data_IF_459326360922
#
_entry.id   IF_459326360922
#
_cell.length_a   1.000
_cell.length_b   1.000
_cell.length_c   1.000
_cell.angle_alpha   90.00
_cell.angle_beta   90.00
_cell.angle_gamma   90.00
#
_symmetry.space_group_name_H-M   'P 1'
#
loop_
_entity.id
_entity.type
_entity.pdbx_description
1 polymer ?
#
# COMPACT_ATOMS: atom_id res chain seq x y z
N UNK A 1 -17.72 6.27 19.38
CA UNK A 1 -17.54 5.02 17.16
C UNK A 1 -16.51 4.57 18.04
N UNK A 2 -16.08 3.47 18.06
CA UNK A 2 -15.80 2.52 18.36
C UNK A 2 -14.46 2.26 17.21
N UNK A 3 -13.15 2.28 16.82
CA UNK A 3 -12.59 1.59 16.31
C UNK A 3 -12.01 0.34 16.08
N UNK A 4 -12.67 -0.12 15.04
CA UNK A 4 -11.90 -0.60 14.18
C UNK A 4 -11.11 -2.09 14.48
N UNK A 5 -11.55 -2.39 15.41
CA UNK A 5 -11.43 -3.99 16.38
C UNK A 5 -12.03 -5.05 15.76
N UNK A 6 -13.58 -5.13 15.25
CA UNK A 6 -14.45 -5.79 14.97
C UNK A 6 -14.73 -5.96 13.81
N UNK A 7 -14.20 -5.41 12.17
CA UNK A 7 -14.67 -5.97 10.82
C UNK A 7 -16.07 -4.55 10.63
N UNK A 8 -16.16 -3.93 11.28
CA UNK A 8 -17.32 -2.98 11.56
C UNK A 8 -17.38 -2.23 10.08
N UNK A 9 -16.13 -1.96 9.75
CA UNK A 9 -16.22 -0.84 8.61
C UNK A 9 -15.71 -1.81 7.37
N UNK A 10 -15.44 -2.90 7.36
CA UNK A 10 -15.59 -4.27 6.53
C UNK A 10 -17.06 -4.09 6.04
N UNK A 11 -17.73 -4.92 7.19
CA UNK A 11 -19.25 -5.01 7.02
C UNK A 11 -20.09 -3.60 6.51
N UNK A 12 -19.78 -2.47 6.91
CA UNK A 12 -20.34 -1.15 6.64
C UNK A 12 -20.05 -1.41 5.08
N UNK A 13 -19.17 -1.75 4.55
CA UNK A 13 -18.86 -1.59 3.48
C UNK A 13 -19.24 -2.60 2.39
N UNK A 14 -19.40 -3.85 2.72
CA UNK A 14 -20.08 -5.40 2.10
C UNK A 14 -21.83 -5.17 2.29
N UNK A 15 -22.22 -4.41 3.10
CA UNK A 15 -23.74 -4.38 2.86
C UNK A 15 -24.32 -3.09 2.73
N UNK A 16 -23.73 -1.87 2.35
CA UNK A 16 -23.70 -0.64 1.37
C UNK A 16 -22.92 -0.60 -0.17
N UNK A 17 -22.29 -1.82 -0.18
CA UNK A 17 -21.40 -1.64 -2.28
C UNK A 17 -21.16 -2.40 -1.86
N UNK A 18 -20.55 -3.47 -1.63
CA UNK A 18 -20.07 -4.53 -1.95
C UNK A 18 -21.67 -5.64 -2.59
N UNK A 19 -22.53 -5.64 -1.37
CA UNK A 19 -23.37 -6.32 -1.49
C UNK A 19 -24.66 -6.71 -3.31
N UNK A 20 -24.09 -5.35 -3.79
CA UNK A 20 -25.41 -4.82 -5.01
C UNK A 20 -24.06 -5.17 -5.96
N UNK A 21 -22.73 -5.71 -5.86
CA UNK A 21 -21.91 -4.94 -6.94
C UNK A 21 -21.82 -6.54 -7.58
N UNK A 22 -21.57 -6.21 -9.45
CA UNK A 22 -21.77 -7.06 -9.98
C UNK A 22 -20.25 -8.26 -10.71
N UNK A 23 -19.47 -7.40 -9.85
CA UNK A 23 -18.02 -8.22 -9.52
C UNK A 23 -17.31 -7.71 -10.76
N UNK A 24 -17.58 -6.99 -11.85
CA UNK A 24 -17.10 -6.70 -13.56
C UNK A 24 -16.20 -5.48 -13.44
N UNK A 25 -15.05 -6.00 -13.03
CA UNK A 25 -13.83 -4.88 -14.06
C UNK A 25 -13.02 -4.62 -12.44
N UNK A 26 -12.30 -3.52 -12.23
CA UNK A 26 -12.15 -2.79 -11.04
C UNK A 26 -13.11 -1.71 -10.79
N UNK A 27 -13.06 -1.60 -9.81
CA UNK A 27 -14.43 -0.59 -9.24
C UNK A 27 -13.76 0.04 -7.87
N UNK A 28 -13.52 1.75 -7.61
CA UNK A 28 -13.63 1.92 -6.09
C UNK A 28 -15.11 2.51 -5.34
N UNK A 29 -15.47 1.32 -4.14
CA UNK A 29 -16.49 1.37 -3.40
C UNK A 29 -16.62 2.70 -2.75
N UNK A 30 -15.56 2.93 -2.16
CA UNK A 30 -15.29 4.32 -0.93
C UNK A 30 -14.48 4.62 -0.25
N UNK A 31 -13.88 5.59 0.20
CA UNK A 31 -12.98 6.10 1.10
C UNK A 31 -13.67 6.29 2.61
N UNK A 32 -12.98 5.96 3.65
CA UNK A 32 -13.16 5.72 4.45
C UNK A 32 -12.08 6.61 5.46
N UNK A 33 -12.31 7.44 6.22
CA UNK A 33 -11.44 7.64 7.69
C UNK A 33 -11.56 7.33 8.88
N UNK A 34 -10.44 7.10 9.86
CA UNK A 34 -10.33 6.62 11.32
C UNK A 34 -8.87 7.16 11.69
N UNK A 35 -9.10 7.78 13.36
CA UNK A 35 -7.92 8.25 13.74
C UNK A 35 -8.43 6.66 14.75
N UNK A 36 -6.71 5.91 14.61
CA UNK A 36 -6.19 4.55 15.22
C UNK A 36 -5.10 5.12 15.84
N UNK A 37 -4.59 4.08 17.11
CA UNK A 37 -3.31 4.12 17.84
C UNK A 37 -2.72 3.41 16.96
N UNK A 38 -1.78 4.38 16.49
CA UNK A 38 -0.50 3.47 15.43
C UNK A 38 0.97 3.40 16.09
N UNK A 39 1.76 2.49 15.54
CA UNK A 39 3.46 3.36 16.03
C UNK A 39 3.94 4.20 15.00
N UNK A 40 4.43 4.96 15.28
CA UNK A 40 4.84 6.26 14.81
C UNK A 40 6.15 7.00 15.44
N UNK A 41 6.78 7.89 15.04
CA UNK A 41 7.78 8.29 15.29
C UNK A 41 7.05 10.19 16.17
N UNK A 42 8.15 10.83 17.11
CA UNK A 42 8.04 11.98 16.74
C UNK A 42 9.69 12.35 17.51
N UNK A 43 9.38 13.99 16.88
CA UNK A 43 10.58 14.42 17.31
C UNK A 43 10.65 15.64 18.42
N UNK A 44 11.82 15.47 19.24
CA UNK A 44 11.95 16.10 20.36
C UNK A 44 13.24 17.10 20.37
N UNK A 45 13.48 18.38 20.77
CA UNK A 45 14.89 19.02 20.75
C UNK A 45 15.51 18.29 21.76
N UNK A 46 16.53 18.44 21.89
CA UNK A 46 17.48 17.91 22.97
C UNK A 46 18.63 19.03 23.39
N UNK A 47 19.29 19.49 24.22
CA UNK A 47 20.34 20.48 24.17
C UNK A 47 21.87 19.68 24.57
N UNK A 48 22.72 19.18 23.88
CA UNK A 48 24.10 18.99 24.04
C UNK A 48 25.10 19.43 25.27
N UNK A 49 25.80 18.98 25.92
CA UNK A 49 26.19 19.49 26.51
C UNK A 49 27.39 20.83 26.30
N UNK A 50 27.55 20.94 25.38
CA UNK A 50 28.04 22.06 24.57
C UNK A 50 26.83 23.40 24.38
N UNK A 51 26.10 23.14 25.05
CA UNK A 51 24.63 24.23 24.70
C UNK A 51 23.84 24.02 22.81
N UNK A 52 24.49 23.39 22.11
CA UNK A 52 23.76 22.63 20.95
C UNK A 52 22.65 22.47 21.01
N UNK A 53 21.62 22.88 19.93
CA UNK A 53 20.43 21.80 20.60
C UNK A 53 20.63 21.05 18.69
N UNK A 54 19.71 20.21 19.04
CA UNK A 54 19.26 18.63 17.83
C UNK A 54 18.35 18.22 18.14
N UNK A 55 18.10 17.76 17.64
CA UNK A 55 16.75 16.85 16.82
C UNK A 55 16.96 15.36 17.31
N UNK A 56 15.78 14.79 18.15
CA UNK A 56 15.88 13.34 18.26
C UNK A 56 14.67 12.56 17.80
N UNK A 57 14.41 11.76 16.79
CA UNK A 57 13.49 10.88 16.68
C UNK A 57 13.32 9.72 17.65
N UNK A 58 11.80 9.43 18.62
CA UNK A 58 11.80 8.77 19.35
C UNK A 58 10.23 7.56 18.93
N UNK A 59 10.30 6.57 18.89
CA UNK A 59 9.23 5.52 19.47
C UNK A 59 8.41 5.93 19.64
N UNK A 60 7.05 6.08 19.19
CA UNK A 60 6.22 6.38 20.32
C UNK A 60 4.44 5.89 19.54
N UNK A 61 3.57 5.79 20.12
CA UNK A 61 1.97 5.24 19.99
C UNK A 61 0.88 6.92 20.08
N UNK A 62 0.16 7.20 19.01
CA UNK A 62 -0.42 8.45 19.04
C UNK A 62 -1.77 7.93 18.02
N UNK A 63 -2.68 8.55 18.36
CA UNK A 63 -4.02 8.72 17.36
C UNK A 63 -3.44 9.50 16.24
N UNK A 64 -3.33 8.25 14.77
CA UNK A 64 -3.02 9.11 13.39
C UNK A 64 -4.37 8.72 12.41
N UNK A 65 -4.63 9.46 11.95
CA UNK A 65 -5.73 9.68 10.79
C UNK A 65 -5.08 8.39 9.57
N UNK A 66 -6.41 7.24 8.97
CA UNK A 66 -5.59 6.39 8.69
C UNK A 66 -7.11 6.66 7.24
N UNK A 67 -6.65 6.28 6.26
CA UNK A 67 -7.32 6.13 4.99
C UNK A 67 -7.80 4.48 4.67
N UNK A 68 -9.08 4.64 4.88
CA UNK A 68 -8.92 3.36 4.23
C UNK A 68 -9.74 3.26 2.86
N UNK A 69 -9.24 3.00 1.62
CA UNK A 69 -9.68 2.82 0.58
C UNK A 69 -10.18 1.49 0.38
N UNK A 70 -11.35 0.74 0.26
CA UNK A 70 -12.05 0.04 -0.03
C UNK A 70 -12.70 -0.15 -2.01
N UNK A 71 -12.33 -1.47 -2.45
CA UNK A 71 -12.42 -1.78 -3.76
C UNK A 71 -13.03 -3.27 -4.19
N UNK A 72 -13.31 -2.62 -5.32
CA UNK A 72 -12.96 -4.51 -6.05
C UNK A 72 -12.12 -4.42 -6.87
N UNK A 73 -11.45 -5.90 -6.87
CA UNK A 73 -10.35 -6.05 -7.83
C UNK A 73 -10.88 -7.16 -8.55
N UNK A 74 -10.76 -6.71 -9.77
CA UNK A 74 -11.27 -8.03 -11.12
C UNK A 74 -10.26 -9.26 -10.30
N UNK A 75 -9.44 -9.43 -10.31
CA UNK A 75 -8.26 -10.58 -9.77
C UNK A 75 -8.64 -11.40 -8.34
N UNK A 76 -8.74 -10.22 -7.44
CA UNK A 76 -8.86 -10.87 -5.89
C UNK A 76 -10.22 -10.79 -5.68
N UNK A 77 -10.87 -9.91 -6.25
CA UNK A 77 -12.92 -9.62 -5.80
C UNK A 77 -12.60 -8.68 -4.83
N UNK A 78 -13.79 -8.67 -4.12
CA UNK A 78 -13.81 -7.47 -2.94
C UNK A 78 -15.01 -7.93 -2.16
N UNK A 79 -14.79 -7.18 -1.09
CA UNK A 79 -14.12 -6.23 -0.86
C UNK A 79 -12.94 -6.26 -0.38
N UNK A 80 -11.60 -5.31 -0.70
CA UNK A 80 -10.59 -5.61 -0.84
C UNK A 80 -10.41 -3.60 -0.52
N UNK A 81 -9.15 -3.51 0.72
CA UNK A 81 -9.13 -2.25 1.12
C UNK A 81 -7.73 -2.24 0.64
N UNK A 82 -7.04 -0.89 0.48
CA UNK A 82 -5.82 -0.19 0.95
C UNK A 82 -5.93 0.95 1.82
N UNK A 83 -5.36 0.55 2.98
CA UNK A 83 -4.99 1.69 4.01
C UNK A 83 -4.03 2.19 4.28
N UNK A 84 -4.14 3.68 4.11
CA UNK A 84 -2.82 4.78 4.51
C UNK A 84 -2.78 5.13 5.70
N UNK A 85 -1.26 5.08 6.28
CA UNK A 85 -1.22 6.41 7.53
C UNK A 85 -1.04 7.61 6.79
N UNK A 86 -1.79 8.17 7.66
CA UNK A 86 -1.44 9.92 7.24
C UNK A 86 -0.25 11.35 7.95
N UNK A 87 0.88 9.90 8.86
CA UNK A 87 1.88 10.10 9.30
C UNK A 87 3.11 9.12 9.19
N UNK A 88 3.84 9.80 9.41
CA UNK A 88 4.87 8.83 9.49
C UNK A 88 5.24 7.51 9.95
N UNK A 89 5.79 6.59 9.66
CA UNK A 89 6.34 6.10 8.65
C UNK A 89 5.52 6.14 7.34
N UNK A 90 4.37 6.62 7.33
CA UNK A 90 3.14 6.32 6.13
C UNK A 90 3.01 5.01 6.17
N UNK A 91 2.87 4.12 7.07
CA UNK A 91 2.09 2.68 6.34
C UNK A 91 1.03 2.39 5.83
N UNK A 92 0.98 1.12 4.55
CA UNK A 92 0.19 1.25 3.86
C UNK A 92 0.14 -0.20 4.22
N UNK A 93 -1.08 -0.70 4.29
CA UNK A 93 -1.77 -2.03 4.44
C UNK A 93 -2.58 -2.13 3.66
N UNK A 94 -2.52 -3.67 2.87
CA UNK A 94 -3.39 -3.79 1.49
C UNK A 94 -4.05 -5.19 1.87
N UNK A 95 -4.99 -5.05 1.83
CA UNK A 95 -5.79 -6.64 2.55
C UNK A 95 -6.77 -7.06 1.15
N UNK A 96 -7.24 -8.36 0.86
CA UNK A 96 -8.22 -8.84 0.02
C UNK A 96 -8.35 -10.47 0.78
N UNK A 97 -9.48 -11.00 0.66
CA UNK A 97 -9.66 -12.28 0.84
C UNK A 97 -9.77 -13.30 -0.26
N UNK A 98 -8.63 -14.67 0.04
CA UNK A 98 -8.40 -15.58 -0.72
C UNK A 98 -9.63 -15.58 -1.58
N UNK A 99 -10.55 -16.36 -0.53
CA UNK A 99 -11.45 -17.25 -0.87
C UNK A 99 -12.41 -16.27 -1.91
N UNK A 100 -12.53 -15.36 -2.03
CA UNK A 100 -13.20 -14.05 -2.48
C UNK A 100 -12.80 -14.66 -4.07
N UNK A 101 -10.92 -14.09 -4.01
CA UNK A 101 -10.33 -14.21 -5.04
C UNK A 101 -10.60 -15.60 -6.46
N UNK A 102 -10.86 -16.45 -5.23
CA UNK A 102 -10.95 -17.95 -6.01
C UNK A 102 -12.32 -17.70 -6.85
N UNK A 103 -13.77 -17.53 -5.77
CA UNK A 103 -14.63 -17.37 -6.80
C UNK A 103 -14.46 -16.40 -7.73
N UNK A 104 -13.92 -15.31 -7.71
CA UNK A 104 -14.16 -14.73 -8.97
C UNK A 104 -13.67 -15.23 -10.46
N UNK A 105 -12.77 -16.72 -9.92
CA UNK A 105 -11.89 -17.56 -11.35
C UNK A 105 -12.96 -18.74 -11.18
N UNK A 106 -13.89 -19.21 -10.35
CA UNK A 106 -14.67 -20.13 -10.60
C UNK A 106 -15.51 -19.48 -11.41
N UNK A 107 -16.40 -18.30 -11.10
CA UNK A 107 -17.31 -17.85 -11.70
C UNK A 107 -17.11 -17.40 -13.46
N UNK A 108 -15.54 -17.37 -13.25
CA UNK A 108 -15.21 -16.84 -14.89
C UNK A 108 -15.12 -18.25 -15.77
N UNK A 109 -15.11 -19.35 -15.05
CA UNK A 109 -14.78 -20.84 -15.63
C UNK A 109 -16.23 -20.90 -16.16
N UNK A 110 -17.11 -20.46 -15.33
CA UNK A 110 -18.45 -21.01 -15.01
C UNK A 110 -18.55 -22.53 -14.06
N UNK A 111 -17.61 -22.71 -12.93
CA UNK A 111 -18.15 -23.75 -12.56
C UNK A 111 -18.71 -23.58 -11.17
N UNK A 112 -19.52 -24.36 -10.64
CA UNK A 112 -20.43 -24.14 -10.07
C UNK A 112 -20.05 -24.62 -8.48
N UNK A 113 -20.13 -23.95 -7.82
CA UNK A 113 -20.01 -24.19 -6.12
C UNK A 113 -21.18 -23.93 -4.87
N UNK A 114 -20.82 -24.35 -4.08
CA UNK A 114 -21.38 -24.28 -2.85
C UNK A 114 -20.70 -23.69 -1.51
N UNK A 115 -20.91 -22.71 -0.40
CA UNK A 115 -20.74 -22.00 0.10
C UNK A 115 -21.19 -22.25 1.43
N UNK A 116 -20.78 -22.56 2.51
CA UNK A 116 -21.04 -21.79 4.06
C UNK A 116 -20.19 -20.76 4.75
N UNK A 117 -20.20 -19.83 4.87
CA UNK A 117 -19.96 -18.91 5.19
C UNK A 117 -18.42 -17.87 4.22
N UNK A 118 -17.72 -18.01 5.30
CA UNK A 118 -16.68 -18.28 4.07
C UNK A 118 -15.88 -19.10 3.86
N UNK A 119 -16.38 -20.50 3.99
CA UNK A 119 -15.37 -21.80 3.33
C UNK A 119 -16.39 -22.32 2.04
N UNK A 120 -15.98 -23.29 1.65
CA UNK A 120 -16.29 -23.52 0.09
C UNK A 120 -16.42 -24.90 0.78
N UNK A 121 -18.06 -25.19 0.69
CA UNK A 121 -18.24 -26.66 0.90
C UNK A 121 -18.93 -28.05 -0.17
N UNK A 122 -18.91 -27.61 -1.06
CA UNK A 122 -19.05 -28.24 -2.18
C UNK A 122 -18.24 -27.39 -3.65
N UNK A 123 -17.95 -28.01 -4.93
CA UNK A 123 -17.30 -27.37 -6.26
C UNK A 123 -17.28 -28.56 -6.50
N UNK A 124 -17.76 -28.43 -8.10
CA UNK A 124 -18.17 -29.52 -9.47
C UNK A 124 -16.93 -29.88 -9.88
N UNK A 125 -15.93 -28.98 -10.02
CA UNK A 125 -14.62 -29.21 -10.41
C UNK A 125 -13.37 -29.01 -8.63
N UNK A 126 -13.07 -29.85 -8.52
CA UNK A 126 -12.01 -29.57 -7.45
C UNK A 126 -10.50 -29.07 -7.84
N UNK A 127 -10.42 -29.77 -9.37
CA UNK A 127 -8.89 -29.19 -9.88
C UNK A 127 -8.89 -27.77 -10.28
N UNK A 128 -10.42 -27.12 -10.34
CA UNK A 128 -10.59 -25.57 -10.46
C UNK A 128 -9.91 -24.49 -9.81
N UNK A 129 -10.27 -25.25 -8.53
CA UNK A 129 -9.64 -24.18 -7.31
C UNK A 129 -7.92 -24.66 -6.76
N UNK A 130 -7.14 -25.68 -7.15
CA UNK A 130 -6.23 -25.64 -7.73
C UNK A 130 -5.78 -24.72 -8.83
N UNK A 131 -6.18 -24.72 -9.75
CA UNK A 131 -5.95 -23.71 -10.78
C UNK A 131 -5.76 -22.27 -10.29
N UNK A 132 -7.16 -21.93 -9.50
CA UNK A 132 -7.32 -20.21 -8.86
C UNK A 132 -6.09 -20.10 -8.16
N UNK A 133 -6.12 -20.61 -7.39
CA UNK A 133 -4.84 -20.91 -6.07
C UNK A 133 -3.75 -20.72 -6.72
N UNK A 134 -2.92 -21.63 -8.07
CA UNK A 134 -1.67 -21.34 -8.40
C UNK A 134 -1.65 -20.01 -9.24
N UNK A 135 -3.00 -19.06 -9.97
CA UNK A 135 -2.95 -18.03 -10.59
C UNK A 135 -2.89 -16.90 -9.57
N UNK A 136 -3.03 -17.33 -8.02
CA UNK A 136 -2.93 -16.48 -7.01
C UNK A 136 -1.60 -16.36 -6.70
N UNK A 137 -0.65 -16.55 -7.20
CA UNK A 137 0.58 -16.53 -7.01
C UNK A 137 0.90 -14.66 -6.14
N UNK A 138 2.26 -15.09 -5.55
CA UNK A 138 3.02 -13.87 -5.24
C UNK A 138 3.17 -12.76 -6.25
N UNK A 139 3.40 -12.79 -7.46
CA UNK A 139 3.77 -11.94 -8.14
C UNK A 139 2.50 -11.22 -8.40
N UNK A 140 0.80 -12.10 -8.65
CA UNK A 140 0.11 -11.74 -9.32
C UNK A 140 -0.47 -10.50 -8.23
N UNK A 141 -0.38 -11.33 -6.98
CA UNK A 141 -0.79 -9.96 -5.90
C UNK A 141 0.13 -8.70 -5.79
N UNK A 142 1.27 -8.78 -5.70
CA UNK A 142 2.27 -7.88 -5.82
C UNK A 142 1.64 -6.57 -7.06
N UNK A 143 0.96 -7.51 -8.24
CA UNK A 143 0.97 -6.60 -9.35
C UNK A 143 -0.19 -5.92 -9.31
N UNK A 144 -1.36 -6.55 -8.27
CA UNK A 144 -2.69 -5.67 -7.80
C UNK A 144 -2.13 -4.78 -6.91
N UNK A 145 -1.72 -5.53 -6.08
CA UNK A 145 -1.23 -3.72 -4.94
C UNK A 145 -0.43 -2.94 -5.70
N UNK A 146 0.40 -3.10 -6.60
CA UNK A 146 1.04 -2.06 -7.29
C UNK A 146 0.48 -1.20 -8.12
N UNK A 147 -0.67 -1.58 -8.74
CA UNK A 147 -2.32 -1.14 -10.10
C UNK A 147 -2.73 -0.13 -8.69
N UNK A 148 -3.19 -0.23 -7.74
CA UNK A 148 -3.88 0.11 -7.05
C UNK A 148 -3.09 1.33 -6.04
N UNK A 149 -1.78 1.12 -5.54
CA UNK A 149 -0.75 1.81 -5.15
C UNK A 149 -0.83 2.95 -6.13
N UNK A 150 -0.54 2.87 -7.44
CA UNK A 150 -0.04 3.66 -8.33
C UNK A 150 -1.17 4.47 -8.99
N UNK A 151 -2.64 4.30 -8.79
CA UNK A 151 -3.76 5.10 -8.94
C UNK A 151 -3.58 6.18 -7.88
N UNK A 152 -3.54 5.72 -6.84
CA UNK A 152 -3.33 7.18 -5.33
C UNK A 152 -2.00 7.43 -5.30
N UNK A 153 -1.17 7.00 -5.69
CA UNK A 153 0.38 7.59 -5.40
C UNK A 153 0.92 8.21 -6.34
N UNK A 154 0.90 9.24 -7.26
CA UNK A 154 1.50 8.95 -8.17
C UNK A 154 2.76 10.21 -7.92
N UNK A 155 3.33 8.93 -7.30
CA UNK A 155 5.31 9.67 -6.62
C UNK A 155 6.16 9.55 -7.83
N UNK A 156 6.53 10.34 -8.60
CA UNK A 156 7.35 10.28 -9.58
C UNK A 156 9.01 9.40 -8.56
N UNK A 157 9.01 8.17 -9.14
CA UNK A 157 10.39 7.32 -8.25
C UNK A 157 11.78 7.43 -9.21
N UNK A 158 12.17 8.83 -9.09
CA UNK A 158 13.06 8.73 -10.09
C UNK A 158 13.34 8.76 -11.75
N UNK A 159 11.89 8.30 -11.90
CA UNK A 159 12.43 8.40 -14.09
C UNK A 159 12.50 9.35 -14.17
N UNK A 160 11.57 10.86 -13.91
CA UNK A 160 11.91 11.93 -14.48
C UNK A 160 13.30 12.73 -14.33
N UNK A 161 13.60 12.62 -13.29
CA UNK A 161 14.39 13.40 -12.84
C UNK A 161 15.62 12.66 -13.35
N UNK A 162 16.14 11.23 -13.93
CA UNK A 162 17.61 10.24 -14.01
C UNK A 162 17.48 10.84 -15.75
N UNK A 163 15.76 11.25 -16.35
CA UNK A 163 15.99 11.24 -17.80
C UNK A 163 16.72 12.70 -17.49
N UNK A 164 17.07 13.62 -17.10
CA UNK A 164 17.03 14.97 -16.56
C UNK A 164 18.03 14.84 -16.64
N UNK A 165 19.10 14.33 -15.59
CA UNK A 165 20.31 14.20 -14.74
C UNK A 165 20.50 12.32 -15.10
N UNK A 166 21.07 11.79 -16.08
CA UNK A 166 21.42 10.79 -16.23
C UNK A 166 22.68 10.46 -15.30
N UNK A 167 23.55 10.82 -14.88
CA UNK A 167 24.80 10.96 -14.12
C UNK A 167 24.59 10.62 -12.45
N UNK A 168 23.47 11.14 -11.79
CA UNK A 168 23.07 10.65 -10.53
C UNK A 168 22.85 9.52 -10.31
N UNK A 169 22.51 8.66 -11.57
CA UNK A 169 21.17 7.79 -11.44
C UNK A 169 20.52 7.38 -10.42
N UNK A 170 19.11 8.59 -10.56
CA UNK A 170 18.48 9.12 -10.00
C UNK A 170 17.71 7.65 -9.74
N UNK A 171 17.55 6.92 -10.74
CA UNK A 171 16.48 5.24 -10.78
C UNK A 171 16.48 4.32 -10.07
N UNK A 172 18.35 4.32 -9.41
CA UNK A 172 18.24 3.77 -8.44
C UNK A 172 18.51 4.14 -7.34
N UNK A 173 19.40 5.12 -6.64
CA UNK A 173 19.15 5.60 -5.41
C UNK A 173 18.04 6.95 -4.99
N UNK A 174 17.05 6.65 -5.79
CA UNK A 174 16.03 7.64 -5.56
C UNK A 174 16.65 9.54 -5.00
N UNK A 175 17.71 9.60 -5.27
CA UNK A 175 18.06 10.56 -4.11
C UNK A 175 18.50 10.68 -2.92
N UNK A 176 18.27 9.50 -1.98
CA UNK A 176 19.31 9.30 -1.20
C UNK A 176 20.62 9.63 -1.30
N UNK A 177 21.78 9.74 -0.51
CA UNK A 177 22.88 9.96 -0.15
C UNK A 177 23.93 8.51 -0.34
N UNK A 178 23.13 7.57 -0.91
CA UNK A 178 24.06 6.45 -1.47
C UNK A 178 25.89 6.49 -1.38
N UNK A 179 26.39 5.67 -1.18
CA UNK A 179 27.92 5.88 -2.01
C UNK A 179 27.83 6.34 -3.58
N UNK A 180 26.65 5.63 -4.17
CA UNK A 180 27.43 6.54 -5.83
C UNK A 180 26.68 7.31 -5.85
N UNK A 181 25.33 7.69 -5.80
CA UNK A 181 25.28 9.56 -5.13
C UNK A 181 25.71 10.20 -5.11
N UNK A 182 26.46 10.37 -3.62
CA UNK A 182 27.91 10.40 -3.03
C UNK A 182 28.93 11.06 -4.00
N UNK A 183 29.18 9.61 -4.63
CA UNK A 183 30.41 9.77 -5.73
C UNK A 183 30.17 11.12 -6.44
N UNK A 184 28.75 10.81 -7.12
CA UNK A 184 28.64 11.15 -8.75
C UNK A 184 28.01 12.92 -8.54
N UNK A 185 27.89 13.27 -6.87
CA UNK A 185 27.80 14.56 -6.70
C UNK A 185 29.20 15.32 -6.72
N UNK A 186 30.04 14.36 -5.72
CA UNK A 186 31.57 14.64 -5.75
C UNK A 186 32.00 15.14 -7.52
N UNK A 187 32.35 14.50 -8.24
CA UNK A 187 32.52 14.39 -9.76
C UNK A 187 31.81 15.72 -10.18
N UNK A 188 30.46 15.43 -10.50
CA UNK A 188 29.50 16.42 -11.39
C UNK A 188 28.72 17.53 -10.51
N UNK A 189 29.19 17.77 -9.30
CA UNK A 189 28.35 18.90 -8.35
C UNK A 189 27.00 18.77 -8.05
N UNK A 190 26.39 19.67 -7.38
CA UNK A 190 24.78 19.60 -6.89
C UNK A 190 24.19 19.94 -8.17
N UNK A 191 22.94 19.50 -8.75
CA UNK A 191 22.24 19.61 -10.01
C UNK A 191 21.32 20.76 -8.99
N UNK A 192 19.87 21.40 -10.11
CA UNK A 192 19.29 21.96 -9.48
C UNK A 192 17.88 21.63 -8.12
N UNK A 193 17.71 20.31 -8.74
CA UNK A 193 16.96 19.37 -7.66
C UNK A 193 17.61 18.75 -6.33
N UNK A 194 19.05 19.48 -6.30
CA UNK A 194 19.35 18.82 -4.71
C UNK A 194 19.11 19.72 -3.53
N UNK A 195 18.75 18.97 -2.37
CA UNK A 195 18.29 20.01 -1.14
C UNK A 195 19.80 20.64 -1.20
N UNK A 196 20.17 21.69 -1.15
CA UNK A 196 21.37 22.82 -0.40
C UNK A 196 21.62 22.62 0.94
N UNK A 197 20.61 22.19 1.59
CA UNK A 197 20.73 22.19 3.00
C UNK A 197 20.73 21.18 4.06
N UNK A 198 21.04 19.77 2.83
CA UNK A 198 21.65 19.05 3.69
C UNK A 198 23.26 18.67 3.02
N UNK A 199 23.64 18.36 4.32
CA UNK A 199 25.20 17.76 4.12
C UNK A 199 25.24 16.50 3.51
N UNK A 200 25.31 16.48 2.34
CA UNK A 200 25.97 15.08 1.51
C UNK A 200 27.16 14.20 1.33
N UNK A 201 28.18 15.88 1.51
CA UNK A 201 29.40 15.50 1.05
C UNK A 201 29.84 16.00 2.70
#
# INVERSE_FOLDING_TARGET
MGGGKDGAKQNFVQEKYARHDAGKGDRLYCILTDKEQVRTFACRELTSQNGGTYEKLYDCRKPVKQYYIYFHDQLLGGPCYLKISSYLPFQCEFYFNGHNAIQVQLDKQGVHYRRHDNAFVDVDDPEAISKAVELLNGRAVINRVTYWMNIFFKFDKGKAYHRQFPQYNFLRNKGYGTAEHRKAIREYGCCKIHRRSFKVI
#
